data_IF_185548434360
#
_entry.id   IF_185548434360
#
_cell.length_a   1.000
_cell.length_b   1.000
_cell.length_c   1.000
_cell.angle_alpha   90.00
_cell.angle_beta   90.00
_cell.angle_gamma   90.00
#
_symmetry.space_group_name_H-M   'P 1'
#
loop_
_entity.id
_entity.type
_entity.pdbx_description
1 polymer ?
#
# COMPACT_ATOMS: atom_id res chain seq x y z
N UNK A 1 12.56 7.37 5.07
CA UNK A 1 11.84 6.47 4.37
C UNK A 1 10.33 6.73 4.07
N UNK A 2 9.44 7.24 5.84
CA UNK A 2 8.47 7.30 6.16
C UNK A 2 7.64 8.32 5.15
N UNK A 3 8.10 9.24 4.56
CA UNK A 3 7.24 10.62 4.04
C UNK A 3 6.84 10.32 2.67
N UNK A 4 7.08 9.12 2.28
CA UNK A 4 6.22 8.67 0.71
C UNK A 4 5.72 7.54 0.89
N UNK A 5 5.44 6.91 2.08
CA UNK A 5 4.90 5.87 2.39
C UNK A 5 3.28 6.39 2.16
N UNK A 6 2.52 6.15 1.66
CA UNK A 6 0.73 6.82 1.70
C UNK A 6 -0.26 5.33 2.17
N UNK A 7 0.08 4.41 1.98
CA UNK A 7 -0.70 3.05 2.25
C UNK A 7 0.31 1.96 3.16
N UNK A 8 -0.48 1.63 4.15
CA UNK A 8 0.35 0.35 4.80
C UNK A 8 -0.69 -0.51 5.32
N UNK A 9 -0.57 -2.12 4.79
CA UNK A 9 -1.38 -3.25 4.73
C UNK A 9 -0.73 -4.63 5.38
N UNK A 10 -1.79 -4.95 6.19
CA UNK A 10 -0.81 -6.13 6.97
C UNK A 10 -0.27 -7.50 6.33
N UNK A 11 0.84 -8.01 5.96
CA UNK A 11 1.07 -9.11 5.51
C UNK A 11 0.15 -10.21 4.84
N UNK A 12 -1.48 -10.03 5.85
CA UNK A 12 -2.55 -10.67 5.11
C UNK A 12 -2.90 -9.97 4.27
N UNK A 13 -3.09 -9.01 4.39
CA UNK A 13 -3.94 -7.83 3.03
C UNK A 13 -2.93 -7.87 1.81
N UNK A 14 -3.16 -9.14 1.42
CA UNK A 14 -1.83 -8.84 0.33
C UNK A 14 -2.63 -8.71 -1.28
N UNK A 15 -3.97 -8.79 -0.79
CA UNK A 15 -5.08 -8.45 -2.17
C UNK A 15 -5.39 -7.26 -2.12
N UNK A 16 -5.59 -6.61 -1.28
CA UNK A 16 -5.99 -5.46 -0.99
C UNK A 16 -4.82 -4.09 -1.33
N UNK A 17 -3.72 -4.51 -0.60
CA UNK A 17 -2.42 -4.15 -1.41
C UNK A 17 -2.28 -3.47 -2.88
N UNK A 18 -2.18 -5.16 -3.40
CA UNK A 18 -2.61 -4.89 -5.22
C UNK A 18 -3.58 -4.28 -5.61
N UNK A 19 -4.77 -4.36 -5.07
CA UNK A 19 -5.82 -3.57 -6.10
C UNK A 19 -5.71 -2.07 -5.71
N UNK A 20 -5.27 -1.98 -4.10
CA UNK A 20 -5.08 0.17 -3.69
C UNK A 20 -3.83 0.07 -4.97
N UNK A 21 -2.38 -0.35 -5.23
CA UNK A 21 -1.76 -0.20 -6.12
C UNK A 21 -1.83 -0.19 -7.44
N UNK A 22 -2.74 -1.06 -7.51
CA UNK A 22 -3.55 -1.31 -9.23
C UNK A 22 -4.09 0.35 -9.63
N UNK A 23 -5.01 0.44 -8.63
CA UNK A 23 -5.91 1.72 -9.13
C UNK A 23 -5.04 2.92 -8.47
N UNK A 24 -3.50 3.04 -8.51
CA UNK A 24 -2.81 4.31 -7.80
C UNK A 24 -3.07 5.90 -8.06
N UNK A 25 -3.56 5.60 -9.00
CA UNK A 25 -4.21 7.41 -9.25
C UNK A 25 -5.12 7.77 -8.86
N UNK A 26 -5.76 6.74 -8.60
CA UNK A 26 -6.86 7.39 -8.17
C UNK A 26 -6.92 6.77 -6.33
N UNK A 27 -6.60 6.24 -6.20
CA UNK A 27 -5.86 5.85 -4.38
C UNK A 27 -4.86 6.77 -4.02
N UNK A 28 -4.51 7.49 -4.99
CA UNK A 28 -3.04 8.53 -4.95
C UNK A 28 -1.96 7.48 -3.96
N UNK A 29 -2.00 6.14 -4.60
CA UNK A 29 -1.05 5.43 -4.37
C UNK A 29 0.45 5.72 -4.71
N UNK A 30 1.61 6.81 -3.82
CA UNK A 30 2.73 7.00 -4.20
C UNK A 30 3.83 5.70 -3.49
N UNK A 31 3.50 4.99 -2.59
CA UNK A 31 4.42 3.91 -1.91
C UNK A 31 3.66 3.42 -0.67
N UNK A 32 3.24 2.37 -1.62
CA UNK A 32 2.76 1.03 -0.32
C UNK A 32 3.79 0.23 0.54
N UNK A 33 3.70 -0.55 1.98
CA UNK A 33 4.20 -1.16 2.22
C UNK A 33 3.07 -2.47 2.86
N UNK A 34 4.31 -3.25 2.89
CA UNK A 34 3.70 -4.59 3.71
C UNK A 34 4.03 -4.97 5.00
N UNK A 35 3.64 -5.16 6.45
CA UNK A 35 4.26 -5.49 7.49
C UNK A 35 3.68 -6.73 7.92
N UNK A 36 4.29 -7.87 8.89
CA UNK A 36 4.13 -9.09 9.36
C UNK A 36 4.28 -8.77 11.03
N UNK A 37 3.88 -7.70 11.26
CA UNK A 37 4.31 -6.99 12.76
C UNK A 37 3.33 -7.18 13.62
#
# INVERSE_FOLDING_TARGET
PEKFVTHRFALGDMEEAYDTFSRAAQERALKVILSAS
#
